data_IF_495601443654
#
_entry.id   IF_495601443654
#
_cell.length_a   1.000
_cell.length_b   1.000
_cell.length_c   1.000
_cell.angle_alpha   90.00
_cell.angle_beta   90.00
_cell.angle_gamma   90.00
#
_symmetry.space_group_name_H-M   'P 1'
#
loop_
_entity.id
_entity.type
_entity.pdbx_description
1 polymer ?
#
# COMPACT_ATOMS: atom_id res chain seq x y z
N UNK A 1 46.98 0.90 5.36
CA UNK A 1 46.08 1.05 4.22
C UNK A 1 45.01 0.08 3.39
N UNK A 2 45.72 -1.22 3.74
CA UNK A 2 45.12 -2.65 3.42
C UNK A 2 43.89 -3.09 4.40
N UNK A 3 43.73 -2.76 5.34
CA UNK A 3 43.15 -3.43 6.37
C UNK A 3 41.84 -2.41 6.98
N UNK A 4 41.79 -1.20 6.53
CA UNK A 4 40.67 -0.40 6.20
C UNK A 4 39.66 -0.75 5.26
N UNK A 5 40.15 -1.26 3.86
CA UNK A 5 39.53 -1.91 2.72
C UNK A 5 38.49 -3.06 3.09
N UNK A 6 39.25 -3.81 4.29
CA UNK A 6 38.21 -4.87 3.90
C UNK A 6 37.64 -5.06 5.28
N UNK A 7 37.71 -4.15 5.81
CA UNK A 7 36.33 -3.65 7.14
C UNK A 7 34.87 -3.50 6.42
N UNK A 8 35.73 -2.20 5.37
CA UNK A 8 34.09 -1.80 4.58
C UNK A 8 33.51 -2.50 3.41
N UNK A 9 34.37 -3.76 3.10
CA UNK A 9 33.77 -4.63 2.37
C UNK A 9 32.82 -5.54 2.89
N UNK A 10 33.41 -5.98 4.25
CA UNK A 10 32.45 -6.76 5.42
C UNK A 10 31.23 -6.05 4.98
N UNK A 11 31.23 -5.08 5.82
CA UNK A 11 30.14 -3.72 5.98
C UNK A 11 28.76 -4.21 4.56
N UNK A 12 29.87 -3.67 3.26
CA UNK A 12 29.25 -3.92 2.36
C UNK A 12 28.51 -5.13 1.98
N UNK A 13 28.90 -5.80 2.14
CA UNK A 13 28.22 -7.46 2.27
C UNK A 13 27.41 -7.48 2.81
N UNK A 14 27.48 -7.36 4.39
CA UNK A 14 26.15 -7.55 5.19
C UNK A 14 25.29 -6.90 4.89
N UNK A 15 25.51 -5.39 4.78
CA UNK A 15 24.46 -4.54 3.74
C UNK A 15 23.86 -5.14 2.86
N UNK A 16 24.31 -5.49 1.66
CA UNK A 16 23.65 -6.47 0.58
C UNK A 16 23.27 -7.14 1.20
N UNK A 17 23.41 -8.65 2.10
CA UNK A 17 22.69 -9.94 2.26
C UNK A 17 21.09 -9.13 2.99
N UNK A 18 21.17 -7.93 4.11
CA UNK A 18 20.56 -7.51 4.48
C UNK A 18 19.38 -7.39 3.34
N UNK A 19 19.71 -6.53 2.67
CA UNK A 19 18.89 -5.81 1.42
C UNK A 19 18.51 -6.92 0.56
N UNK A 20 18.98 -7.94 0.35
CA UNK A 20 18.46 -9.50 -0.40
C UNK A 20 17.04 -9.93 0.14
N UNK A 21 17.79 -10.11 1.84
CA UNK A 21 16.56 -10.73 2.46
C UNK A 21 15.29 -9.90 2.72
N UNK A 22 15.47 -8.26 2.77
CA UNK A 22 14.13 -7.47 2.42
C UNK A 22 13.43 -7.96 1.41
N UNK A 23 14.28 -7.83 0.36
CA UNK A 23 13.58 -7.84 -0.86
C UNK A 23 12.76 -9.20 -0.76
N UNK A 24 13.25 -10.04 -0.31
CA UNK A 24 12.85 -11.72 -0.66
C UNK A 24 11.72 -11.64 0.48
N UNK A 25 11.76 -10.76 1.22
CA UNK A 25 10.35 -10.90 2.55
C UNK A 25 9.58 -9.87 1.99
N UNK A 26 9.56 -8.85 0.57
CA UNK A 26 8.81 -8.18 0.48
C UNK A 26 7.70 -8.99 -0.92
N UNK A 27 9.05 -9.62 -1.87
CA UNK A 27 8.55 -10.37 -2.62
C UNK A 27 7.68 -11.30 -1.82
N UNK A 28 7.61 -12.14 -0.90
CA UNK A 28 7.03 -13.29 -0.08
C UNK A 28 5.77 -12.63 0.58
N UNK A 29 5.56 -11.09 0.94
CA UNK A 29 4.51 -10.66 1.47
C UNK A 29 3.59 -9.63 0.54
N UNK A 30 3.81 -9.65 -0.25
CA UNK A 30 3.62 -8.42 -1.64
C UNK A 30 3.22 -10.09 -3.08
N UNK A 31 3.88 -10.77 -3.21
CA UNK A 31 3.92 -12.23 -3.96
C UNK A 31 2.41 -12.38 -4.52
N UNK A 32 2.22 -11.71 -6.26
CA UNK A 32 1.49 -12.44 -6.65
C UNK A 32 -0.36 -12.21 -6.30
N UNK A 33 -0.62 -10.34 -6.28
CA UNK A 33 -1.66 -10.00 -6.36
C UNK A 33 -2.69 -10.16 -8.24
N UNK A 34 -1.59 -10.44 -9.11
CA UNK A 34 -1.67 -11.05 -10.57
C UNK A 34 -2.56 -12.19 -10.34
N UNK A 35 -2.61 -13.09 -9.20
CA UNK A 35 -2.94 -14.99 -9.57
C UNK A 35 -4.11 -15.12 -8.97
N UNK A 36 -4.87 -14.06 -7.81
CA UNK A 36 -5.75 -14.07 -7.07
C UNK A 36 -7.02 -13.67 -8.27
N UNK A 37 -6.96 -13.38 -9.12
CA UNK A 37 -7.66 -13.24 -10.14
C UNK A 37 -8.05 -14.64 -10.98
N UNK A 38 -6.73 -15.33 -10.88
CA UNK A 38 -7.30 -16.48 -11.89
C UNK A 38 -7.77 -18.00 -10.98
N UNK A 39 -7.41 -17.35 -9.84
CA UNK A 39 -8.13 -18.79 -8.65
C UNK A 39 -9.60 -18.38 -8.55
N UNK A 40 -10.17 -17.20 -8.58
CA UNK A 40 -11.32 -17.05 -8.15
C UNK A 40 -12.51 -17.28 -9.09
N UNK A 41 -11.56 -17.22 -10.27
CA UNK A 41 -12.61 -18.02 -11.93
C UNK A 41 -12.33 -19.17 -11.69
N UNK A 42 -11.59 -19.96 -11.21
CA UNK A 42 -11.41 -21.81 -11.37
C UNK A 42 -12.48 -21.98 -10.33
N UNK A 43 -13.09 -21.42 -8.72
CA UNK A 43 -13.46 -22.27 -7.61
C UNK A 43 -15.14 -22.32 -8.67
N UNK A 44 -15.49 -21.30 -9.19
CA UNK A 44 -16.62 -21.35 -9.61
C UNK A 44 -17.07 -22.20 -10.66
N UNK A 45 -15.97 -23.39 -11.26
CA UNK A 45 -16.20 -24.24 -12.34
C UNK A 45 -16.29 -25.33 -11.87
N UNK A 46 -16.38 -25.89 -10.21
CA UNK A 46 -16.06 -27.24 -9.43
C UNK A 46 -17.39 -27.72 -8.96
N UNK A 47 -18.81 -27.52 -9.52
CA UNK A 47 -19.80 -28.56 -9.41
C UNK A 47 -19.80 -28.46 -10.84
N UNK A 48 -19.30 -29.43 -11.30
CA UNK A 48 -20.26 -30.67 -12.49
C UNK A 48 -19.26 -32.10 -12.12
N UNK A 49 -19.95 -33.30 -11.03
CA UNK A 49 -19.55 -34.27 -11.01
C UNK A 49 -19.57 -35.15 -12.04
N UNK A 50 -18.50 -36.11 -12.59
CA UNK A 50 -18.62 -36.92 -14.12
C UNK A 50 -18.70 -38.34 -12.73
N UNK A 51 -20.15 -38.69 -13.18
CA UNK A 51 -20.64 -40.16 -12.58
C UNK A 51 -20.04 -40.88 -13.99
N UNK A 52 -19.14 -41.99 -13.71
CA UNK A 52 -19.12 -43.19 -14.49
C UNK A 52 -20.04 -43.63 -14.75
N UNK A 53 -20.79 -43.58 -15.95
CA UNK A 53 -21.28 -44.84 -16.42
C UNK A 53 -21.18 -45.57 -17.93
N UNK A 54 -20.57 -46.44 -17.62
CA UNK A 54 -19.89 -47.76 -18.67
C UNK A 54 -21.22 -47.73 -19.94
N UNK A 55 -20.97 -47.57 -21.04
CA UNK A 55 -21.81 -48.05 -22.13
C UNK A 55 -21.16 -49.04 -23.26
N UNK A 56 -21.46 -50.01 -23.91
CA UNK A 56 -21.38 -51.18 -23.31
C UNK A 56 -20.20 -51.67 -24.97
N UNK A 57 -19.66 -52.90 -24.60
CA UNK A 57 -18.91 -53.83 -25.77
C UNK A 57 -20.16 -54.19 -26.61
N UNK A 58 -19.64 -53.52 -27.62
CA UNK A 58 -20.24 -53.87 -29.25
C UNK A 58 -18.73 -54.48 -29.79
N UNK A 59 -19.38 -55.86 -30.00
CA UNK A 59 -18.54 -57.13 -31.00
C UNK A 59 -17.78 -56.29 -32.13
N UNK A 60 -16.43 -56.28 -32.21
CA UNK A 60 -15.83 -55.49 -33.67
C UNK A 60 -15.78 -57.00 -34.74
N UNK A 61 -17.33 -56.66 -35.40
CA UNK A 61 -16.97 -57.16 -36.91
C UNK A 61 -16.19 -57.10 -37.75
N UNK A 62 -15.37 -57.54 -37.79
CA UNK A 62 -14.09 -57.80 -39.60
C UNK A 62 -13.91 -56.42 -39.88
N UNK A 63 -12.67 -56.02 -39.59
CA UNK A 63 -12.11 -55.08 -40.25
C UNK A 63 -12.46 -54.67 -41.81
N UNK A 64 -13.42 -53.59 -42.26
CA UNK A 64 -13.79 -53.08 -43.94
C UNK A 64 -12.17 -52.59 -44.07
N UNK A 65 -11.44 -52.84 -45.11
CA UNK A 65 -9.55 -52.39 -45.58
C UNK A 65 -9.52 -50.95 -45.00
N UNK A 66 -8.62 -51.08 -44.64
CA UNK A 66 -7.88 -49.25 -44.41
C UNK A 66 -8.30 -48.29 -45.31
N UNK A 67 -8.82 -48.55 -46.55
CA UNK A 67 -9.20 -47.51 -47.63
C UNK A 67 -10.47 -46.87 -47.34
N UNK A 68 -11.36 -48.00 -46.60
CA UNK A 68 -12.80 -47.73 -46.54
C UNK A 68 -13.10 -47.05 -45.42
N UNK A 69 -12.11 -47.24 -44.37
CA UNK A 69 -12.64 -46.37 -42.97
C UNK A 69 -11.92 -44.95 -43.42
N UNK A 70 -10.49 -45.01 -44.42
CA UNK A 70 -10.59 -43.66 -44.80
C UNK A 70 -11.57 -42.64 -45.55
N UNK A 71 -12.10 -43.96 -46.70
CA UNK A 71 -12.90 -43.51 -47.33
C UNK A 71 -13.90 -42.57 -46.74
N UNK A 72 -14.66 -43.21 -45.67
CA UNK A 72 -15.93 -43.07 -44.74
C UNK A 72 -15.90 -41.51 -43.82
N UNK A 73 -14.23 -41.26 -43.49
CA UNK A 73 -13.80 -40.52 -42.51
C UNK A 73 -13.90 -39.44 -43.84
N UNK A 74 -13.51 -39.12 -44.61
CA UNK A 74 -13.24 -38.15 -46.04
C UNK A 74 -14.14 -37.65 -46.50
N UNK A 75 -15.30 -38.67 -46.34
CA UNK A 75 -16.81 -38.22 -46.71
C UNK A 75 -17.25 -37.55 -45.66
N UNK A 76 -17.22 -38.01 -44.62
CA UNK A 76 -17.64 -37.25 -43.11
C UNK A 76 -16.92 -36.14 -43.38
N UNK A 77 -16.23 -35.71 -43.67
CA UNK A 77 -15.29 -34.71 -42.95
C UNK A 77 -15.83 -33.44 -45.08
N UNK A 78 -15.57 -33.94 -46.24
CA UNK A 78 -16.14 -33.60 -46.70
C UNK A 78 -17.84 -33.01 -46.98
N UNK A 79 -18.56 -33.38 -46.18
CA UNK A 79 -20.20 -33.34 -45.91
C UNK A 79 -20.41 -32.22 -44.42
N UNK A 80 -19.16 -32.11 -43.79
CA UNK A 80 -19.06 -31.06 -42.96
C UNK A 80 -18.35 -29.80 -42.94
N UNK A 81 -18.97 -28.49 -43.94
CA UNK A 81 -18.87 -27.57 -44.88
C UNK A 81 -18.15 -26.87 -43.52
N UNK A 82 -16.73 -26.03 -44.05
CA UNK A 82 -15.64 -26.17 -43.28
C UNK A 82 -16.05 -24.01 -42.84
N UNK A 83 -17.28 -23.73 -42.72
CA UNK A 83 -17.40 -22.55 -42.10
C UNK A 83 -18.41 -22.37 -41.27
N UNK A 84 -17.64 -22.53 -40.06
CA UNK A 84 -18.42 -21.87 -38.87
C UNK A 84 -18.49 -20.28 -38.73
N UNK A 85 -19.53 -19.85 -39.16
CA UNK A 85 -19.35 -18.26 -39.00
C UNK A 85 -19.82 -18.50 -37.88
N UNK A 86 -18.78 -18.03 -36.67
CA UNK A 86 -19.19 -17.09 -35.45
C UNK A 86 -19.21 -16.19 -35.25
N UNK A 87 -20.79 -16.13 -35.41
CA UNK A 87 -21.36 -14.30 -34.65
C UNK A 87 -20.92 -13.98 -33.54
N UNK A 88 -20.74 -12.61 -33.18
CA UNK A 88 -20.77 -12.10 -32.11
C UNK A 88 -21.90 -11.48 -31.25
N UNK A 89 -22.43 -12.86 -30.61
CA UNK A 89 -23.83 -12.74 -29.73
C UNK A 89 -24.09 -11.45 -28.76
N UNK A 90 -24.55 -10.66 -28.77
CA UNK A 90 -24.98 -9.61 -28.18
C UNK A 90 -26.69 -10.59 -26.98
N UNK A 91 -26.17 -11.02 -25.70
CA UNK A 91 -26.48 -11.39 -24.60
C UNK A 91 -27.64 -10.45 -24.25
N UNK A 92 -27.48 -8.98 -24.04
CA UNK A 92 -28.56 -8.07 -23.48
C UNK A 92 -28.97 -7.23 -24.56
N UNK A 93 -30.34 -7.40 -24.18
CA UNK A 93 -30.53 -5.72 -24.62
C UNK A 93 -29.88 -4.47 -24.93
N UNK A 94 -29.17 -4.05 -23.97
CA UNK A 94 -28.71 -2.84 -23.46
C UNK A 94 -27.32 -3.08 -23.89
N UNK A 95 -26.76 -1.70 -24.77
CA UNK A 95 -25.31 -1.37 -25.07
C UNK A 95 -24.50 -1.04 -24.47
N UNK A 96 -23.73 -1.12 -24.24
CA UNK A 96 -22.57 -0.92 -23.12
C UNK A 96 -20.96 -0.46 -23.68
N UNK A 97 -20.64 0.75 -23.77
CA UNK A 97 -19.33 1.04 -24.26
C UNK A 97 -18.69 0.41 -23.49
N UNK A 98 -17.75 -0.29 -24.72
CA UNK A 98 -16.34 -1.19 -24.72
C UNK A 98 -15.45 -0.61 -23.42
N UNK A 99 -14.73 -1.50 -23.01
CA UNK A 99 -13.39 -0.72 -22.17
C UNK A 99 -12.27 -0.51 -23.06
N UNK A 100 -12.66 0.71 -23.17
CA UNK A 100 -11.17 1.07 -23.80
C UNK A 100 -9.89 1.54 -22.76
N UNK A 101 -8.47 1.09 -23.67
CA UNK A 101 -7.45 1.67 -22.53
C UNK A 101 -7.59 3.64 -22.87
N UNK A 102 -7.18 3.71 -20.52
CA UNK A 102 -7.27 4.69 -20.53
C UNK A 102 -5.57 5.03 -20.22
N UNK A 103 -5.28 6.08 -21.17
CA UNK A 103 -3.35 6.17 -20.40
C UNK A 103 -3.34 7.19 -19.08
N UNK A 104 -2.66 7.26 -18.39
CA UNK A 104 -2.14 7.44 -17.67
C UNK A 104 -2.25 9.40 -17.95
N UNK A 105 -1.93 10.34 -16.96
CA UNK A 105 -1.76 11.64 -17.23
C UNK A 105 -0.52 12.32 -17.45
N UNK A 106 0.11 12.56 -18.50
CA UNK A 106 1.29 12.93 -19.20
C UNK A 106 1.36 14.05 -19.48
N UNK A 107 1.70 15.12 -18.73
CA UNK A 107 1.67 16.65 -19.21
C UNK A 107 2.91 16.63 -19.89
N UNK A 108 2.55 18.28 -20.73
CA UNK A 108 3.53 18.23 -21.78
C UNK A 108 4.22 19.11 -21.17
N UNK A 109 4.51 19.95 -20.31
CA UNK A 109 4.97 21.47 -19.76
C UNK A 109 4.68 21.16 -17.93
N UNK A 110 5.23 21.25 -16.95
CA UNK A 110 4.53 21.89 -15.60
C UNK A 110 3.66 23.10 -15.87
N UNK A 111 2.77 23.23 -15.35
CA UNK A 111 1.81 24.50 -15.08
C UNK A 111 2.60 25.41 -13.81
N UNK A 112 2.64 25.22 -12.87
CA UNK A 112 3.27 26.21 -11.77
C UNK A 112 4.97 26.00 -11.66
N UNK A 113 5.88 26.44 -11.57
CA UNK A 113 7.25 26.64 -10.75
C UNK A 113 7.02 26.12 -9.92
N UNK A 114 6.00 25.67 -8.50
CA UNK A 114 6.10 25.03 -7.57
C UNK A 114 5.80 23.38 -7.53
N UNK A 115 4.81 23.05 -8.71
CA UNK A 115 5.03 21.65 -9.46
C UNK A 115 6.09 21.39 -10.21
N UNK A 116 7.31 22.34 -10.93
CA UNK A 116 8.47 21.90 -11.55
C UNK A 116 9.46 21.47 -10.68
N UNK A 117 9.55 22.41 -9.05
CA UNK A 117 10.31 22.56 -8.14
C UNK A 117 10.19 21.40 -7.38
N UNK A 118 8.92 20.62 -7.24
CA UNK A 118 8.35 19.97 -6.48
C UNK A 118 8.24 20.12 -4.99
N UNK A 119 7.99 21.38 -4.64
CA UNK A 119 8.05 22.02 -3.64
C UNK A 119 7.05 21.19 -2.22
N UNK A 120 7.31 20.70 -1.83
CA UNK A 120 6.46 20.32 -0.26
C UNK A 120 5.36 21.35 0.32
N UNK A 121 4.07 21.25 0.53
CA UNK A 121 3.31 22.04 1.81
C UNK A 121 3.11 21.52 3.04
N UNK A 122 4.44 20.56 3.05
CA UNK A 122 3.96 20.03 4.64
C UNK A 122 4.49 21.80 5.83
N UNK A 123 4.04 21.89 7.14
CA UNK A 123 4.53 22.86 7.85
C UNK A 123 5.89 22.52 8.60
N UNK A 124 6.75 22.74 8.74
CA UNK A 124 7.90 22.82 9.89
C UNK A 124 7.81 22.40 10.70
N UNK A 125 8.73 21.50 11.32
CA UNK A 125 8.67 21.24 12.79
C UNK A 125 8.43 22.37 14.03
N UNK A 126 9.14 23.67 13.60
CA UNK A 126 8.88 24.82 14.52
C UNK A 126 7.83 25.79 14.13
N UNK A 127 7.15 25.55 12.45
CA UNK A 127 6.00 26.21 12.63
C UNK A 127 4.84 25.46 13.12
N UNK A 128 4.96 24.38 13.51
CA UNK A 128 3.84 23.26 14.75
C UNK A 128 3.95 23.93 15.37
N UNK A 129 5.28 23.87 16.49
CA UNK A 129 5.15 24.12 17.80
C UNK A 129 5.57 25.60 17.80
N UNK A 130 4.55 26.03 18.60
CA UNK A 130 4.97 27.69 18.10
C UNK A 130 5.78 28.11 19.78
N UNK A 131 5.12 28.16 21.13
CA UNK A 131 5.56 28.53 22.53
C UNK A 131 5.12 28.18 23.21
N UNK A 132 5.51 27.68 24.47
CA UNK A 132 5.12 27.39 25.76
C UNK A 132 4.04 28.42 26.44
N UNK A 133 3.22 27.68 27.14
CA UNK A 133 2.15 28.13 28.05
C UNK A 133 2.57 28.69 29.54
N UNK A 134 2.77 29.60 29.86
CA UNK A 134 3.51 29.90 31.15
C UNK A 134 2.47 30.18 32.46
N UNK A 135 1.19 30.01 31.98
CA UNK A 135 0.11 30.36 33.01
C UNK A 135 0.37 29.00 34.51
N UNK A 136 -0.45 29.75 35.36
CA UNK A 136 -0.49 28.66 36.98
C UNK A 136 -0.98 27.48 37.06
N UNK A 137 -2.11 27.00 35.79
CA UNK A 137 -2.68 26.23 35.49
C UNK A 137 -1.55 25.23 34.43
N UNK A 138 -0.81 25.66 33.52
CA UNK A 138 0.21 24.82 33.01
C UNK A 138 1.38 24.64 34.36
N UNK A 139 1.64 25.47 34.43
CA UNK A 139 2.62 25.14 35.77
C UNK A 139 2.24 24.31 36.53
N UNK A 140 1.10 24.07 37.29
CA UNK A 140 0.31 22.78 38.00
C UNK A 140 0.46 21.18 37.36
N UNK A 141 -0.17 21.44 36.04
CA UNK A 141 0.04 20.08 35.03
C UNK A 141 1.71 19.93 34.52
N UNK A 142 2.82 20.91 34.85
CA UNK A 142 3.77 20.56 34.42
C UNK A 142 4.00 19.44 35.69
N UNK A 143 3.88 20.03 36.79
CA UNK A 143 4.83 19.30 38.19
C UNK A 143 3.94 17.89 38.42
N UNK A 144 2.41 17.93 38.34
CA UNK A 144 1.46 17.18 38.50
C UNK A 144 1.49 16.16 37.67
N UNK A 145 1.57 16.43 36.49
CA UNK A 145 0.94 15.48 35.55
C UNK A 145 2.06 14.87 34.61
N UNK A 146 3.30 15.59 34.31
CA UNK A 146 4.23 15.70 33.59
C UNK A 146 3.80 15.76 32.00
N UNK A 147 3.26 17.03 32.43
CA UNK A 147 2.88 17.53 30.67
C UNK A 147 2.77 19.15 30.25
N UNK A 148 3.49 19.03 29.24
CA UNK A 148 3.65 20.53 29.07
C UNK A 148 2.57 21.42 28.07
N UNK A 149 2.22 22.25 28.23
CA UNK A 149 1.36 22.95 27.77
C UNK A 149 1.83 24.11 26.41
N UNK A 150 1.66 23.89 25.29
CA UNK A 150 1.88 24.78 24.15
C UNK A 150 1.10 25.42 23.43
N UNK A 151 1.18 26.44 22.86
CA UNK A 151 0.33 27.42 21.73
C UNK A 151 1.04 26.25 20.09
N UNK A 152 0.07 25.86 19.91
CA UNK A 152 0.32 25.19 18.64
C UNK A 152 -0.03 25.93 17.12
N UNK A 153 -0.23 25.44 16.01
CA UNK A 153 -0.65 26.36 14.99
C UNK A 153 -1.90 25.31 14.65
N UNK A 154 -3.08 26.36 14.41
CA UNK A 154 -4.56 25.95 14.24
C UNK A 154 -4.21 24.39 13.04
N UNK A 155 -3.97 24.53 11.81
CA UNK A 155 -4.08 22.96 11.36
C UNK A 155 -3.08 21.95 11.48
N UNK A 156 -2.40 21.84 12.77
CA UNK A 156 -1.77 20.84 12.73
C UNK A 156 -2.71 20.19 13.78
N UNK A 157 -2.19 19.03 13.08
CA UNK A 157 -2.46 17.08 13.95
C UNK A 157 -1.89 16.81 14.96
N UNK A 158 -2.99 15.92 15.82
CA UNK A 158 -1.77 15.24 16.78
C UNK A 158 -0.52 14.90 16.88
N UNK A 159 -0.84 14.09 15.87
CA UNK A 159 0.45 13.31 15.27
C UNK A 159 1.12 14.46 14.37
N UNK A 160 1.56 15.14 13.77
CA UNK A 160 2.00 16.08 13.83
C UNK A 160 3.06 16.82 14.58
N UNK A 161 1.93 16.83 15.79
CA UNK A 161 2.02 17.94 17.00
C UNK A 161 3.30 16.63 17.90
N UNK A 162 3.21 15.37 17.44
CA UNK A 162 3.83 14.07 18.40
C UNK A 162 5.25 14.36 17.67
N UNK A 163 5.16 13.71 16.84
CA UNK A 163 6.70 14.45 15.17
C UNK A 163 7.48 15.15 15.83
N UNK A 164 6.92 16.61 16.00
CA UNK A 164 7.45 17.81 15.94
C UNK A 164 8.21 18.11 17.04
N UNK A 165 7.42 17.58 18.12
CA UNK A 165 7.64 17.81 19.82
C UNK A 165 8.73 16.88 19.86
N UNK A 166 8.87 15.33 19.40
CA UNK A 166 9.54 14.75 19.61
C UNK A 166 11.23 15.06 18.84
N UNK A 167 11.10 15.75 17.79
CA UNK A 167 12.31 16.08 16.98
C UNK A 167 12.77 17.46 17.22
N UNK A 168 12.25 18.16 17.99
CA UNK A 168 12.80 19.60 18.48
C UNK A 168 13.28 19.31 20.07
N UNK A 169 12.45 18.85 20.62
CA UNK A 169 13.20 18.51 21.99
C UNK A 169 13.72 17.15 22.17
N UNK A 170 13.70 16.60 21.57
CA UNK A 170 14.30 14.73 21.71
C UNK A 170 13.79 14.18 22.71
N UNK A 171 12.50 13.75 22.85
CA UNK A 171 11.81 14.05 23.99
C UNK A 171 10.51 12.83 23.72
N UNK A 172 10.30 11.70 24.09
CA UNK A 172 9.31 11.08 23.76
C UNK A 172 8.03 11.30 24.34
N UNK A 173 7.20 11.40 23.27
CA UNK A 173 5.55 12.24 24.25
C UNK A 173 4.83 10.66 24.37
N UNK A 174 3.87 10.63 25.36
CA UNK A 174 2.82 9.59 25.87
C UNK A 174 1.07 9.77 24.95
N UNK A 175 1.38 11.03 25.03
CA UNK A 175 -0.14 11.24 24.84
C UNK A 175 -0.53 13.02 24.56
N UNK A 176 -1.27 13.00 23.56
CA UNK A 176 -1.57 14.58 23.24
C UNK A 176 -3.06 14.96 23.08
N UNK A 177 -3.09 15.97 23.96
CA UNK A 177 -4.72 16.51 23.72
C UNK A 177 -4.69 17.90 23.53
N UNK A 178 -5.64 18.15 22.25
CA UNK A 178 -5.79 19.51 21.88
C UNK A 178 -7.06 19.85 21.92
N UNK A 179 -6.81 21.76 22.17
CA UNK A 179 -8.31 22.13 22.25
C UNK A 179 -7.69 23.95 21.20
N UNK A 180 -8.98 23.79 20.69
CA UNK A 180 -9.42 25.60 19.70
C UNK A 180 -9.29 25.76 21.24
N UNK A 181 -8.75 27.57 20.93
CA UNK A 181 -9.15 28.36 21.99
C UNK A 181 -9.86 29.63 21.60
N UNK A 182 -10.91 30.16 22.22
CA UNK A 182 -11.70 31.35 21.69
C UNK A 182 -10.91 32.60 21.16
N UNK A 183 -9.66 32.92 21.99
CA UNK A 183 -8.45 33.74 21.15
C UNK A 183 -8.11 33.11 19.92
N UNK A 184 -8.93 32.02 18.85
CA UNK A 184 -8.24 31.64 18.00
C UNK A 184 -7.22 30.80 17.72
N UNK A 185 -6.12 30.23 18.98
CA UNK A 185 -5.38 29.88 18.97
C UNK A 185 -5.58 28.37 19.66
N UNK A 186 -4.48 27.05 18.60
CA UNK A 186 -4.67 25.84 19.20
C UNK A 186 -3.62 25.88 20.73
N UNK A 187 -4.22 24.93 21.53
CA UNK A 187 -3.74 25.15 22.67
C UNK A 187 -3.43 22.93 22.68
N UNK A 188 -2.22 22.96 23.04
CA UNK A 188 -1.96 21.40 23.07
C UNK A 188 -1.16 21.19 24.55
N UNK A 189 -2.10 20.26 25.24
CA UNK A 189 -1.56 19.19 26.28
C UNK A 189 -0.62 18.11 25.66
N UNK A 190 0.71 17.74 25.96
CA UNK A 190 1.36 16.91 26.07
C UNK A 190 1.79 16.34 26.91
N UNK A 191 1.61 15.00 27.43
CA UNK A 191 1.89 14.06 28.47
C UNK A 191 3.34 13.18 27.48
N UNK A 192 4.54 13.76 28.55
CA UNK A 192 5.86 12.87 27.95
C UNK A 192 5.67 11.50 28.72
N UNK A 193 6.79 11.08 28.28
CA UNK A 193 7.08 9.46 28.22
C UNK A 193 7.29 9.44 30.26
N UNK A 194 7.46 8.41 30.98
CA UNK A 194 8.02 8.70 32.43
C UNK A 194 9.31 8.49 32.31
N UNK A 195 9.88 8.06 31.14
CA UNK A 195 11.43 8.24 31.26
C UNK A 195 11.84 9.67 30.74
N UNK A 196 11.34 10.82 30.83
CA UNK A 196 11.76 12.29 30.84
C UNK A 196 10.57 13.07 31.99
N UNK A 197 11.37 14.02 32.36
CA UNK A 197 10.28 14.78 33.45
C UNK A 197 10.51 16.11 32.71
N UNK A 198 9.22 16.81 32.87
CA UNK A 198 8.67 17.90 32.08
C UNK A 198 9.69 19.10 32.53
N UNK A 199 9.86 19.09 34.25
CA UNK A 199 10.71 20.32 34.58
C UNK A 199 11.68 19.85 34.09
N UNK A 200 12.75 19.42 34.41
CA UNK A 200 14.26 19.85 33.10
C UNK A 200 13.90 19.62 32.20
N UNK A 201 12.69 19.32 31.04
CA UNK A 201 12.62 20.14 29.89
C UNK A 201 12.52 21.64 30.16
N UNK A 202 11.76 21.74 30.60
CA UNK A 202 11.64 23.45 30.97
C UNK A 202 12.19 24.07 31.22
N UNK A 203 13.33 23.89 32.02
CA UNK A 203 14.16 24.61 32.72
C UNK A 203 15.54 24.73 31.08
N UNK A 204 15.44 23.83 30.49
CA UNK A 204 16.26 23.37 29.24
C UNK A 204 15.58 24.68 28.33
N UNK A 205 14.36 24.60 28.18
CA UNK A 205 13.43 25.13 27.29
C UNK A 205 13.70 27.01 27.99
N UNK A 206 13.78 27.14 28.84
CA UNK A 206 13.87 28.71 29.74
C UNK A 206 12.40 28.96 29.92
N UNK A 207 11.66 28.36 30.76
CA UNK A 207 10.18 28.44 30.84
C UNK A 207 10.29 28.57 32.71
N UNK A 208 11.23 28.01 33.31
CA UNK A 208 11.08 28.07 34.67
C UNK A 208 12.78 28.79 34.92
#
# INVERSE_FOLDING_TARGET
>A
MQAENAHEDVIKLDVLVKLQNLIKTLEFKYGDVKNIQKKKKRKLAKDTKPTTKEQPKTVSKQGAPAAVSKATKVAKAAKKGTSVSSHKTHTRARFYRPKTLQLPRAPKYQRTVRAHLKLSNHLENHAVVKHPLTTEKAMKKMEDENTMVFLVHNRATKPQIKKAFEKLHNVKVRSINTLNTVKGSKKAYIRLSADCDSLSLASKIGII
#
